data_IF_670986182906
#
_entry.id   IF_670986182906
#
_cell.length_a   1.000
_cell.length_b   1.000
_cell.length_c   1.000
_cell.angle_alpha   90.00
_cell.angle_beta   90.00
_cell.angle_gamma   90.00
#
_symmetry.space_group_name_H-M   'P 1'
#
loop_
_entity.id
_entity.type
_entity.pdbx_description
1 polymer ?
#
# COMPACT_ATOMS: atom_id res chain seq x y z
N UNK A 1 28.27 24.65 32.39
CA UNK A 1 27.66 25.55 34.40
C UNK A 1 26.56 25.48 33.85
N UNK A 2 25.55 24.42 35.10
CA UNK A 2 24.34 24.40 35.44
C UNK A 2 23.46 22.91 34.83
N UNK A 3 23.39 21.74 35.08
CA UNK A 3 22.74 21.83 36.30
C UNK A 3 22.02 22.15 36.91
N UNK A 4 20.21 21.62 36.63
CA UNK A 4 20.03 21.16 37.43
C UNK A 4 18.41 20.77 37.29
N UNK A 5 17.08 19.60 37.55
CA UNK A 5 17.13 19.05 38.86
C UNK A 5 16.30 17.88 38.05
N UNK A 6 16.39 16.81 39.07
CA UNK A 6 15.63 15.69 39.65
C UNK A 6 14.79 16.50 39.97
N UNK A 7 13.39 15.47 39.53
CA UNK A 7 12.18 15.07 40.82
C UNK A 7 11.71 14.12 40.46
N UNK A 8 11.87 13.52 41.41
CA UNK A 8 11.39 11.79 41.66
C UNK A 8 10.09 11.82 42.05
N UNK A 9 9.06 11.29 41.51
CA UNK A 9 7.80 11.39 42.46
C UNK A 9 7.14 10.14 42.08
N UNK A 10 7.33 8.97 43.34
CA UNK A 10 6.56 7.97 43.32
C UNK A 10 5.19 8.18 44.51
N UNK A 11 4.30 7.84 43.49
CA UNK A 11 2.69 7.21 44.26
C UNK A 11 2.03 5.70 43.22
N UNK A 12 2.42 4.60 43.76
CA UNK A 12 1.45 3.70 44.40
C UNK A 12 0.16 3.41 43.90
N UNK A 13 -0.35 2.29 43.94
CA UNK A 13 -1.28 1.85 44.04
C UNK A 13 -2.48 1.91 43.96
N UNK A 14 -3.09 1.31 42.78
CA UNK A 14 -5.01 0.81 43.14
C UNK A 14 -4.91 -0.74 42.43
N UNK A 15 -4.77 -2.23 42.91
CA UNK A 15 -4.84 -3.00 42.57
C UNK A 15 -6.12 -3.25 42.63
N UNK A 16 -7.05 -4.16 41.94
CA UNK A 16 -8.40 -4.60 41.68
C UNK A 16 -8.27 -5.50 41.11
N UNK A 17 -8.50 -6.83 41.70
CA UNK A 17 -8.62 -8.02 42.11
C UNK A 17 -10.21 -8.03 41.57
N UNK A 18 -10.15 -8.82 40.45
CA UNK A 18 -11.64 -9.69 40.19
C UNK A 18 -11.52 -10.57 40.05
N UNK A 19 -12.20 -11.26 41.63
CA UNK A 19 -12.79 -12.71 41.51
C UNK A 19 -14.15 -13.05 41.05
N UNK A 20 -13.93 -13.90 39.84
CA UNK A 20 -15.10 -14.76 39.53
C UNK A 20 -14.80 -16.28 39.90
N UNK A 21 -16.19 -16.25 41.24
CA UNK A 21 -16.08 -17.56 41.55
C UNK A 21 -17.34 -18.32 41.14
N UNK A 22 -16.90 -19.46 40.45
CA UNK A 22 -17.56 -20.01 40.17
C UNK A 22 -18.75 -21.31 41.22
N UNK A 23 -19.83 -21.19 40.90
CA UNK A 23 -20.90 -21.69 41.85
C UNK A 23 -21.26 -22.88 41.07
N UNK A 24 -20.92 -24.22 41.25
CA UNK A 24 -21.35 -25.38 41.29
C UNK A 24 -22.20 -25.54 41.48
N UNK A 25 -23.96 -26.28 41.03
CA UNK A 25 -24.42 -26.81 41.71
C UNK A 25 -24.97 -28.21 41.02
N UNK A 26 -24.83 -28.92 41.41
CA UNK A 26 -25.44 -30.38 41.33
C UNK A 26 -26.71 -30.48 41.92
N UNK A 27 -27.73 -31.06 41.03
CA UNK A 27 -28.94 -31.44 41.48
C UNK A 27 -29.30 -32.69 40.45
N UNK A 28 -29.26 -33.67 41.38
CA UNK A 28 -29.48 -35.12 41.13
C UNK A 28 -31.12 -35.38 41.06
N UNK A 29 -31.10 -36.51 39.88
CA UNK A 29 -32.48 -37.35 40.10
C UNK A 29 -33.90 -36.67 39.15
N UNK A 30 -34.38 -37.32 38.41
CA UNK A 30 -35.22 -38.72 38.16
C UNK A 30 -35.76 -38.88 37.07
N UNK A 31 -35.08 -40.14 36.42
CA UNK A 31 -35.58 -41.17 35.48
C UNK A 31 -37.30 -41.83 35.47
N UNK A 32 -38.45 -41.23 34.72
CA UNK A 32 -38.76 -42.36 34.42
C UNK A 32 -39.02 -42.50 32.50
N UNK A 33 -38.93 -43.71 32.59
CA UNK A 33 -39.35 -44.21 31.50
C UNK A 33 -39.75 -43.62 29.99
N UNK A 34 -39.46 -44.36 29.25
CA UNK A 34 -39.66 -44.75 27.76
C UNK A 34 -40.98 -44.50 27.14
N UNK A 35 -41.44 -44.27 25.95
CA UNK A 35 -42.37 -44.87 24.98
C UNK A 35 -41.28 -44.45 23.46
N UNK A 36 -41.90 -45.77 22.70
CA UNK A 36 -40.99 -45.48 21.05
C UNK A 36 -41.31 -44.87 20.12
N UNK A 37 -40.90 -43.69 19.57
CA UNK A 37 -40.78 -42.35 19.07
C UNK A 37 -40.63 -43.02 17.42
N UNK A 38 -41.57 -43.54 16.68
CA UNK A 38 -41.28 -43.85 15.09
C UNK A 38 -40.06 -43.02 14.58
N UNK A 39 -39.05 -43.78 13.70
CA UNK A 39 -37.88 -43.59 13.14
C UNK A 39 -38.79 -43.07 11.73
N UNK A 40 -38.72 -41.53 11.58
CA UNK A 40 -38.72 -40.69 10.90
C UNK A 40 -37.33 -40.96 9.63
N UNK A 41 -37.35 -41.52 8.55
CA UNK A 41 -36.48 -41.89 7.56
C UNK A 41 -36.38 -40.48 7.51
N UNK A 42 -35.26 -39.89 7.93
CA UNK A 42 -34.71 -38.51 7.61
C UNK A 42 -34.21 -38.79 5.49
N UNK A 43 -34.58 -38.32 4.70
CA UNK A 43 -34.38 -37.99 3.27
C UNK A 43 -32.75 -37.30 3.54
N UNK A 44 -32.02 -37.99 2.71
CA UNK A 44 -30.38 -37.57 2.42
C UNK A 44 -30.43 -36.28 2.05
N UNK A 45 -29.79 -35.66 3.11
CA UNK A 45 -29.58 -34.00 3.25
C UNK A 45 -28.17 -34.77 2.35
N UNK A 46 -27.90 -33.79 1.20
CA UNK A 46 -26.63 -33.82 0.05
C UNK A 46 -26.32 -33.02 1.26
N UNK A 47 -24.99 -33.73 2.14
CA UNK A 47 -23.88 -33.19 3.07
C UNK A 47 -22.79 -32.33 2.53
N UNK A 48 -23.15 -31.67 1.44
CA UNK A 48 -21.64 -30.93 0.89
C UNK A 48 -20.76 -31.09 1.94
N UNK A 49 -19.58 -31.54 1.99
CA UNK A 49 -19.05 -32.16 3.49
C UNK A 49 -17.64 -30.64 3.66
N UNK A 50 -18.06 -30.10 4.44
CA UNK A 50 -17.35 -29.08 5.15
C UNK A 50 -16.39 -28.87 4.45
N UNK A 51 -15.50 -30.58 4.41
CA UNK A 51 -14.08 -29.89 3.49
C UNK A 51 -14.02 -29.08 1.84
N UNK A 52 -15.47 -29.67 1.48
CA UNK A 52 -15.01 -29.44 -0.48
C UNK A 52 -15.84 -28.45 -0.75
N UNK A 53 -16.52 -26.93 0.76
CA UNK A 53 -17.04 -26.01 0.93
C UNK A 53 -15.74 -24.85 1.28
N UNK A 54 -14.79 -25.82 1.85
CA UNK A 54 -13.98 -24.90 2.12
C UNK A 54 -12.59 -24.90 1.11
N UNK A 55 -12.65 -25.95 0.61
CA UNK A 55 -11.93 -26.00 -0.66
C UNK A 55 -11.91 -25.16 -1.65
N UNK A 56 -13.48 -25.44 -2.57
CA UNK A 56 -14.29 -24.26 -3.54
C UNK A 56 -14.13 -22.80 -2.59
N UNK A 57 -14.49 -22.30 -1.79
CA UNK A 57 -14.19 -21.11 -0.98
C UNK A 57 -12.43 -20.77 -1.41
N UNK A 58 -11.55 -21.33 -0.51
CA UNK A 58 -9.75 -21.02 -1.16
C UNK A 58 -10.15 -20.42 -2.47
N UNK A 59 -10.46 -21.82 -3.52
CA UNK A 59 -10.32 -21.96 -4.59
C UNK A 59 -10.66 -20.49 -5.27
N UNK A 60 -11.62 -20.19 -4.74
CA UNK A 60 -12.71 -18.52 -5.42
C UNK A 60 -11.83 -17.45 -5.24
N UNK A 61 -11.57 -17.94 -3.56
CA UNK A 61 -10.67 -16.08 -2.95
C UNK A 61 -9.63 -16.32 -4.13
N UNK A 62 -8.85 -17.32 -4.17
CA UNK A 62 -6.84 -17.61 -5.04
C UNK A 62 -7.31 -17.21 -6.99
N UNK A 63 -8.73 -17.23 -6.95
CA UNK A 63 -8.83 -16.97 -8.34
C UNK A 63 -9.84 -15.27 -8.21
N UNK A 64 -9.98 -14.88 -7.62
CA UNK A 64 -10.23 -13.47 -6.81
C UNK A 64 -8.76 -12.52 -7.09
N UNK A 65 -8.17 -13.32 -6.09
CA UNK A 65 -6.82 -12.65 -5.90
C UNK A 65 -6.19 -12.58 -7.02
N UNK A 66 -5.96 -13.77 -8.02
CA UNK A 66 -5.53 -13.55 -8.99
C UNK A 66 -5.37 -12.82 -10.27
N UNK A 67 -7.01 -12.75 -10.12
CA UNK A 67 -7.69 -11.36 -11.32
C UNK A 67 -7.43 -10.07 -10.52
N UNK A 68 -7.78 -9.89 -9.16
CA UNK A 68 -6.74 -8.45 -8.81
C UNK A 68 -5.74 -8.06 -9.32
N UNK A 69 -4.85 -9.49 -9.15
CA UNK A 69 -3.25 -8.99 -9.25
C UNK A 69 -3.08 -8.39 -10.46
N UNK A 70 -3.93 -9.08 -11.62
CA UNK A 70 -3.47 -8.96 -13.26
C UNK A 70 -3.97 -7.84 -13.52
N UNK A 71 -2.68 -7.35 -14.51
CA UNK A 71 -2.57 -5.46 -14.32
C UNK A 71 -3.00 -5.70 -15.95
N UNK A 72 -3.62 -4.23 -16.27
CA UNK A 72 -4.14 -4.42 -17.86
C UNK A 72 -2.81 -3.58 -18.53
N UNK A 73 -2.54 -4.23 -20.09
CA UNK A 73 -1.62 -3.75 -20.66
C UNK A 73 -0.65 -2.60 -20.79
N UNK A 74 -2.13 -1.85 -20.71
CA UNK A 74 -1.71 -0.15 -19.98
C UNK A 74 -0.28 0.59 -18.87
N UNK A 75 -1.17 -0.55 -18.29
CA UNK A 75 -0.51 -0.82 -16.85
C UNK A 75 0.78 -1.30 -16.75
N UNK A 76 0.92 -2.25 -17.32
CA UNK A 76 2.28 -3.14 -17.78
C UNK A 76 3.59 -2.00 -18.30
N UNK A 77 2.57 -1.54 -19.43
CA UNK A 77 3.40 -0.49 -20.43
C UNK A 77 3.94 0.85 -19.55
N UNK A 78 3.64 1.09 -18.48
CA UNK A 78 4.08 2.29 -17.07
C UNK A 78 4.50 1.47 -16.69
N UNK A 79 4.58 0.38 -15.84
CA UNK A 79 5.67 -0.20 -15.47
C UNK A 79 7.25 -0.75 -15.57
N UNK A 80 7.36 -0.65 -17.21
CA UNK A 80 8.61 -0.57 -17.80
C UNK A 80 9.17 0.65 -18.01
N UNK A 81 8.65 1.72 -17.57
CA UNK A 81 8.40 3.31 -17.05
C UNK A 81 9.49 3.50 -15.84
N UNK A 82 9.18 2.76 -14.45
CA UNK A 82 9.15 3.17 -13.53
C UNK A 82 10.57 2.75 -13.24
N UNK A 83 11.07 4.37 -12.85
CA UNK A 83 12.67 4.52 -12.04
C UNK A 83 12.33 3.38 -10.49
N UNK A 84 13.54 2.41 -10.53
CA UNK A 84 13.37 2.08 -9.21
C UNK A 84 14.25 2.42 -8.82
N UNK A 85 14.98 1.68 -7.35
CA UNK A 85 16.19 1.60 -6.72
C UNK A 85 16.18 2.56 -5.60
N UNK A 86 17.34 3.09 -4.82
CA UNK A 86 17.00 3.94 -4.07
C UNK A 86 17.27 5.36 -4.47
N UNK A 87 16.22 6.38 -3.75
CA UNK A 87 16.24 7.72 -4.54
C UNK A 87 16.31 8.55 -3.07
N UNK A 88 17.27 9.11 -2.87
CA UNK A 88 17.37 10.05 -1.73
C UNK A 88 16.29 11.26 -2.04
N UNK A 89 15.84 11.71 -1.21
CA UNK A 89 14.71 12.87 -1.07
C UNK A 89 15.30 14.05 -0.50
N UNK A 90 14.73 15.29 -0.21
CA UNK A 90 14.70 16.09 0.58
C UNK A 90 14.56 15.95 1.67
N UNK A 91 15.34 17.02 2.52
CA UNK A 91 15.17 16.51 4.55
C UNK A 91 16.00 15.60 4.63
N UNK A 92 17.14 14.98 4.02
CA UNK A 92 17.78 13.65 3.79
C UNK A 92 17.01 12.50 4.28
N UNK A 93 15.95 12.57 3.55
CA UNK A 93 14.78 11.22 3.80
C UNK A 93 15.40 10.36 2.47
N UNK A 94 14.98 8.91 2.11
CA UNK A 94 15.40 8.52 0.99
C UNK A 94 14.32 7.35 0.87
N UNK A 95 13.87 7.11 -0.44
CA UNK A 95 13.04 6.00 -0.33
C UNK A 95 13.34 4.51 -1.27
N UNK A 96 12.95 3.47 -1.53
CA UNK A 96 13.54 2.90 -2.07
C UNK A 96 11.87 1.93 -2.82
N UNK A 97 12.37 1.96 -4.09
CA UNK A 97 11.28 1.20 -4.97
C UNK A 97 11.76 0.03 -5.31
N UNK A 98 11.11 -1.27 -5.62
CA UNK A 98 11.99 -2.69 -5.89
C UNK A 98 10.73 -2.97 -6.75
N UNK A 99 10.70 -3.67 -7.97
CA UNK A 99 9.54 -4.36 -8.95
C UNK A 99 9.32 -5.85 -7.63
N UNK A 100 8.48 -5.85 -7.19
CA UNK A 100 7.59 -7.02 -6.88
C UNK A 100 7.86 -8.09 -7.61
N UNK A 101 8.79 -9.12 -6.95
CA UNK A 101 9.14 -10.43 -8.29
C UNK A 101 7.91 -11.83 -8.44
N UNK A 102 7.36 -11.39 -7.36
CA UNK A 102 5.86 -12.57 -7.13
C UNK A 102 5.10 -11.98 -8.03
N UNK A 103 4.90 -10.40 -8.25
CA UNK A 103 3.69 -10.12 -9.27
C UNK A 103 4.12 -8.69 -10.08
N UNK A 104 4.26 -9.64 -11.68
CA UNK A 104 4.85 -8.45 -12.13
C UNK A 104 3.96 -7.07 -12.66
N UNK A 105 4.67 -6.15 -12.82
CA UNK A 105 3.97 -4.87 -13.02
C UNK A 105 3.56 -4.19 -11.59
N UNK A 106 3.59 -4.92 -10.41
CA UNK A 106 3.70 -4.45 -9.25
C UNK A 106 5.03 -3.91 -8.69
N UNK A 107 5.04 -3.16 -7.34
CA UNK A 107 6.26 -2.28 -7.33
C UNK A 107 6.27 -2.65 -5.37
N UNK A 108 6.93 -2.90 -4.52
CA UNK A 108 7.64 -2.93 -2.88
C UNK A 108 8.10 -1.42 -3.06
N UNK A 109 7.56 -0.77 -2.10
CA UNK A 109 8.09 1.20 -1.94
C UNK A 109 8.38 1.07 -0.55
N UNK A 110 9.23 1.36 0.06
CA UNK A 110 9.77 1.46 1.34
C UNK A 110 10.95 2.86 1.63
N UNK A 111 10.38 3.28 3.20
CA UNK A 111 10.78 4.43 3.21
C UNK A 111 11.13 3.88 5.43
N UNK A 112 11.87 5.05 5.74
CA UNK A 112 11.94 4.44 7.39
C UNK A 112 10.73 4.18 7.94
N UNK A 113 9.30 4.25 7.73
CA UNK A 113 8.45 4.01 8.50
C UNK A 113 7.64 3.73 7.92
N UNK A 114 7.58 3.47 7.08
CA UNK A 114 6.43 2.99 5.61
C UNK A 114 6.93 1.69 4.72
N UNK A 115 6.14 1.04 4.57
CA UNK A 115 5.67 0.01 3.63
C UNK A 115 4.49 0.10 2.62
N UNK A 116 4.50 -0.20 1.44
CA UNK A 116 3.47 -0.15 0.44
C UNK A 116 3.96 -0.95 -0.96
N UNK A 117 2.46 -1.43 -1.26
CA UNK A 117 2.63 -2.36 -2.31
C UNK A 117 1.77 -1.36 -3.39
N UNK A 118 2.95 -0.93 -4.48
CA UNK A 118 2.07 -0.11 -5.40
C UNK A 118 2.28 -0.65 -6.36
N UNK A 119 0.75 -0.31 -7.43
CA UNK A 119 0.77 -0.47 -8.73
C UNK A 119 0.59 0.66 -9.23
N UNK A 120 0.87 0.39 -11.20
CA UNK A 120 0.86 1.88 -12.08
C UNK A 120 -0.52 2.28 -12.29
N UNK A 121 -0.87 3.36 -11.95
CA UNK A 121 -1.72 3.88 -12.75
C UNK A 121 -2.14 5.18 -14.12
N UNK A 122 -3.25 4.70 -14.94
CA UNK A 122 -3.04 5.51 -16.17
C UNK A 122 -3.50 6.87 -15.63
N UNK A 123 -2.63 8.06 -15.92
CA UNK A 123 -2.80 8.82 -16.12
C UNK A 123 -3.13 10.13 -17.63
N UNK A 124 -3.92 11.07 -17.56
CA UNK A 124 -4.06 12.00 -18.99
C UNK A 124 -2.95 12.51 -19.54
N UNK A 125 -2.04 13.06 -18.35
CA UNK A 125 -0.72 14.00 -17.97
C UNK A 125 0.15 13.33 -18.65
N UNK A 126 1.15 11.31 -19.05
CA UNK A 126 1.78 10.50 -18.77
C UNK A 126 2.50 10.59 -18.34
N UNK A 127 2.30 11.05 -16.98
CA UNK A 127 3.31 11.17 -15.55
C UNK A 127 2.97 9.54 -14.86
N UNK A 128 4.17 9.47 -14.45
CA UNK A 128 4.20 7.83 -13.97
C UNK A 128 3.42 8.12 -12.75
N UNK A 129 2.65 7.58 -12.47
CA UNK A 129 1.63 7.15 -11.59
C UNK A 129 1.28 5.92 -10.52
N UNK A 130 1.80 5.60 -9.29
CA UNK A 130 1.82 4.17 -8.25
C UNK A 130 0.80 4.60 -7.42
N UNK A 131 -0.21 3.97 -7.25
CA UNK A 131 -0.69 3.66 -6.21
C UNK A 131 -0.91 2.50 -5.22
N UNK A 132 -0.86 2.61 -3.69
CA UNK A 132 -1.70 1.54 -2.79
C UNK A 132 -2.76 2.05 -2.31
N UNK A 133 -4.18 1.54 -3.16
CA UNK A 133 -5.20 1.93 -3.01
C UNK A 133 -5.58 1.40 -1.37
N UNK A 134 -5.27 0.77 -0.51
CA UNK A 134 -5.39 0.35 0.67
C UNK A 134 -4.94 1.00 1.59
N UNK A 135 -3.43 1.31 1.14
CA UNK A 135 -2.90 2.37 2.09
C UNK A 135 -3.52 3.93 1.80
N UNK A 136 -3.89 4.37 0.79
CA UNK A 136 -4.03 6.05 0.29
C UNK A 136 -2.62 6.44 -0.43
N UNK A 137 -1.63 5.61 -0.26
CA UNK A 137 -0.29 5.93 -0.58
C UNK A 137 -0.51 6.11 -1.97
N UNK A 138 0.12 7.59 -2.81
CA UNK A 138 0.42 7.98 -4.20
C UNK A 138 2.14 8.18 -4.37
N UNK A 139 2.62 7.77 -5.36
CA UNK A 139 3.55 7.84 -5.65
C UNK A 139 3.66 8.28 -7.14
N UNK A 140 4.40 9.89 -7.16
CA UNK A 140 4.39 10.64 -8.61
C UNK A 140 5.58 10.00 -9.19
N UNK A 141 6.29 10.22 -9.93
CA UNK A 141 7.34 10.46 -10.99
C UNK A 141 6.99 11.35 -11.97
N UNK A 142 7.42 12.45 -11.81
CA UNK A 142 8.11 13.35 -13.15
C UNK A 142 9.40 13.72 -13.72
N UNK A 143 9.76 14.00 -14.77
CA UNK A 143 10.68 13.33 -15.54
C UNK A 143 11.98 14.13 -14.44
N UNK A 144 12.10 14.94 -13.63
CA UNK A 144 13.08 15.42 -12.65
C UNK A 144 12.93 15.46 -11.28
N UNK A 145 11.86 15.27 -11.15
CA UNK A 145 12.00 14.34 -9.15
C UNK A 145 10.51 13.78 -9.66
N UNK A 146 10.54 12.84 -8.12
CA UNK A 146 8.95 11.88 -7.74
C UNK A 146 9.14 12.58 -5.97
N UNK A 147 7.77 12.41 -6.07
CA UNK A 147 7.14 12.46 -4.92
C UNK A 147 6.32 11.32 -4.05
N UNK A 148 6.35 11.36 -2.16
CA UNK A 148 5.19 10.49 -2.34
C UNK A 148 4.20 11.28 -1.12
N UNK A 149 2.62 11.04 -1.32
CA UNK A 149 1.44 11.53 -1.02
C UNK A 149 0.97 10.23 -0.24
N UNK A 150 0.29 10.56 1.22
CA UNK A 150 -0.62 9.74 1.42
C UNK A 150 -2.06 10.50 1.55
N UNK A 151 -3.07 10.24 0.82
CA UNK A 151 -4.26 11.11 0.67
C UNK A 151 -5.49 10.52 1.76
N UNK A 152 -5.19 10.03 2.45
CA UNK A 152 -6.09 9.24 3.29
C UNK A 152 -6.00 10.66 4.62
N UNK A 153 -4.59 10.61 4.64
CA UNK A 153 -4.05 11.35 6.02
C UNK A 153 -3.38 12.93 5.69
N UNK A 154 -3.83 13.31 3.94
CA UNK A 154 -3.34 14.88 3.71
C UNK A 154 -1.83 14.79 3.81
N UNK A 155 -1.16 13.98 3.44
CA UNK A 155 0.15 14.47 4.01
C UNK A 155 1.18 13.61 2.77
N UNK A 156 2.51 14.71 2.62
CA UNK A 156 3.39 14.51 1.86
C UNK A 156 4.60 13.76 2.53
N UNK A 157 4.77 12.50 2.44
CA UNK A 157 5.23 11.55 3.08
C UNK A 157 7.17 11.62 2.57
N UNK A 158 7.18 12.52 1.06
CA UNK A 158 8.30 11.89 0.92
C UNK A 158 8.29 13.31 -0.41
N UNK A 159 9.24 13.89 -0.39
CA UNK A 159 9.84 14.91 -1.94
C UNK A 159 10.68 15.11 -2.12
N UNK A 160 11.02 15.84 -3.77
CA UNK A 160 12.02 15.67 -4.12
C UNK A 160 13.19 14.63 -4.57
N UNK A 161 12.39 13.51 -4.68
CA UNK A 161 12.84 12.27 -4.63
C UNK A 161 13.56 12.04 -5.84
N UNK A 162 14.73 11.85 -6.47
CA UNK A 162 15.48 11.73 -7.50
C UNK A 162 16.24 10.36 -7.83
N UNK A 163 15.47 9.80 -9.00
CA UNK A 163 16.47 8.64 -9.18
C UNK A 163 18.15 9.31 -10.23
N UNK A 164 18.99 8.32 -10.30
CA UNK A 164 20.05 8.91 -10.91
C UNK A 164 19.93 9.73 -12.49
N UNK A 165 18.60 8.70 -13.10
CA UNK A 165 18.26 9.41 -14.34
C UNK A 165 17.54 10.65 -14.01
N UNK A 166 16.75 11.03 -13.44
CA UNK A 166 16.04 12.16 -12.99
C UNK A 166 17.41 13.19 -12.24
N UNK A 167 18.16 12.99 -11.77
CA UNK A 167 19.17 14.01 -11.68
C UNK A 167 19.75 14.60 -12.95
N UNK A 168 19.90 13.86 -13.39
CA UNK A 168 20.46 14.64 -15.17
C UNK A 168 19.66 14.99 -15.65
N UNK A 169 18.32 15.05 -15.73
CA UNK A 169 17.36 15.95 -16.68
C UNK A 169 16.92 17.04 -15.39
N UNK A 170 17.20 17.14 -14.02
CA UNK A 170 17.08 17.93 -13.02
C UNK A 170 17.98 18.92 -13.21
N UNK A 171 19.14 18.37 -13.57
CA UNK A 171 20.64 19.11 -14.04
C UNK A 171 20.48 20.11 -15.28
N UNK A 172 20.01 19.23 -16.31
CA UNK A 172 19.79 19.85 -17.76
C UNK A 172 18.84 21.20 -17.47
N UNK A 173 17.91 20.94 -17.03
CA UNK A 173 16.65 22.18 -16.73
C UNK A 173 17.33 23.01 -15.72
N UNK A 174 18.35 22.88 -15.26
CA UNK A 174 18.75 24.13 -14.49
C UNK A 174 19.64 24.96 -15.28
N UNK A 175 20.85 24.32 -16.23
CA UNK A 175 21.59 24.84 -17.23
C UNK A 175 20.80 25.50 -18.31
N UNK A 176 19.52 24.76 -19.02
CA UNK A 176 18.43 25.54 -19.82
C UNK A 176 17.67 25.80 -19.43
N UNK A 177 17.13 26.58 -18.88
CA UNK A 177 16.08 26.55 -17.93
C UNK A 177 15.01 26.56 -19.54
N UNK A 178 13.42 26.50 -19.02
CA UNK A 178 12.42 25.61 -20.02
C UNK A 178 11.99 27.40 -20.68
N UNK A 179 12.14 27.60 -22.23
CA UNK A 179 11.30 29.22 -22.89
C UNK A 179 10.85 29.67 -21.84
N UNK A 180 10.28 31.32 -21.71
CA UNK A 180 9.44 31.70 -21.07
C UNK A 180 8.26 31.45 -21.96
N UNK A 181 7.27 30.82 -21.33
CA UNK A 181 6.12 30.78 -22.31
C UNK A 181 5.23 32.48 -22.42
N UNK A 182 5.61 33.39 -20.92
CA UNK A 182 4.97 34.57 -21.39
C UNK A 182 6.18 35.28 -21.80
N UNK A 183 7.35 35.21 -22.28
CA UNK A 183 7.86 35.86 -23.26
C UNK A 183 7.76 36.71 -24.26
N UNK A 184 8.24 37.60 -25.23
CA UNK A 184 8.11 37.64 -26.60
C UNK A 184 8.57 36.45 -27.00
N UNK A 185 7.60 36.00 -28.24
CA UNK A 185 7.77 34.66 -29.14
C UNK A 185 9.21 35.06 -29.13
N UNK A 186 9.88 33.66 -29.19
CA UNK A 186 11.23 33.50 -29.89
C UNK A 186 11.24 34.04 -31.69
N UNK A 187 12.22 34.71 -31.82
CA UNK A 187 12.59 35.00 -32.91
C UNK A 187 12.58 33.70 -34.22
N UNK A 188 11.69 33.51 -34.87
CA UNK A 188 11.87 32.08 -35.70
C UNK A 188 13.23 32.26 -36.42
N UNK A 189 14.03 31.62 -36.57
CA UNK A 189 15.53 31.53 -37.00
C UNK A 189 15.14 31.44 -38.63
N UNK A 190 15.75 32.63 -39.08
CA UNK A 190 15.76 33.08 -40.60
C UNK A 190 15.95 32.08 -41.63
N UNK A 191 15.51 31.68 -42.32
CA UNK A 191 16.04 30.52 -43.43
C UNK A 191 17.25 30.66 -43.92
N UNK A 192 18.40 30.07 -43.42
CA UNK A 192 19.37 29.93 -43.80
C UNK A 192 19.43 29.95 -45.77
N UNK A 193 19.69 31.25 -46.28
CA UNK A 193 19.73 31.46 -47.82
C UNK A 193 21.16 30.68 -48.23
N UNK A 194 20.13 29.32 -49.01
CA UNK A 194 21.18 28.97 -49.66
C UNK A 194 21.51 29.55 -50.93
N UNK A 195 23.09 29.01 -50.98
CA UNK A 195 23.95 29.99 -52.26
C UNK A 195 23.60 29.39 -53.59
#
# INVERSE_FOLDING_TARGET
MKIFYITLLLLACWGLAFEATAQNAVAKTAKPAAKPAKKRQAAPANSVSRTEIRSTATQMAAGIAAAEAALEPAELAIAERVHTGVMPCEAGTSVTLASDPAAPGYFVMQGKNFRFRMVPVSTVTGAIRLEDRQAGAVWLQLPNKSMLMNQKIGQRMADGCMSQSQLVVAQAMKDAPPPDLLGPPAAEPEPATRP
#
